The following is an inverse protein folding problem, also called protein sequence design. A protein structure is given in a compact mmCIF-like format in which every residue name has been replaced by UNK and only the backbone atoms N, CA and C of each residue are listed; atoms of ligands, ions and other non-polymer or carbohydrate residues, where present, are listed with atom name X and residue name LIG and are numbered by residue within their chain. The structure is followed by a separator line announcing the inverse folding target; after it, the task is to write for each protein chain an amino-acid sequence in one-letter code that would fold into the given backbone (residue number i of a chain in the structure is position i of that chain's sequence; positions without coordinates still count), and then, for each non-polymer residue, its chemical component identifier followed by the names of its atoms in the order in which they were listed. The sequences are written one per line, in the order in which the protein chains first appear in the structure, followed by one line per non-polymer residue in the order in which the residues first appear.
data_IF_036618349273
#
_entry.id   IF_036618349273
#
_cell.length_a   1.000
_cell.length_b   1.000
_cell.length_c   1.000
_cell.angle_alpha   90.00
_cell.angle_beta   90.00
_cell.angle_gamma   90.00
#
_symmetry.space_group_name_H-M   'P 1'
#
loop_
_entity.id
_entity.type
_entity.pdbx_description
1 polymer ?
#
# COMPACT_ATOMS: atom_id res chain seq x y z
N UNK A 1 5.12 23.40 11.59
CA UNK A 1 4.49 24.07 10.63
C UNK A 1 3.41 23.12 10.25
N UNK A 2 2.10 23.45 10.18
CA UNK A 2 1.24 23.00 9.49
C UNK A 2 0.99 23.32 8.17
N UNK A 3 0.91 22.33 7.29
CA UNK A 3 1.53 22.31 5.43
C UNK A 3 0.37 21.92 4.88
N UNK A 4 -0.23 22.98 3.90
CA UNK A 4 -1.17 22.56 2.88
C UNK A 4 -0.62 21.20 1.95
N UNK A 5 -1.35 20.16 2.39
CA UNK A 5 -1.35 18.70 1.55
C UNK A 5 -2.11 18.96 0.29
N UNK A 6 -0.87 18.86 -1.14
CA UNK A 6 -1.86 18.60 -2.36
C UNK A 6 -2.79 17.80 -2.59
N UNK A 7 -3.87 18.07 -2.98
CA UNK A 7 -4.78 16.67 -3.70
C UNK A 7 -3.87 15.76 -4.39
N UNK A 8 -3.77 14.15 -3.81
CA UNK A 8 -2.75 13.15 -4.72
C UNK A 8 -3.85 12.27 -4.94
N UNK A 9 -3.70 12.10 -5.91
CA UNK A 9 -4.28 10.88 -6.75
C UNK A 9 -3.38 9.47 -6.75
N UNK A 10 -3.81 8.77 -5.83
CA UNK A 10 -3.44 6.97 -5.98
C UNK A 10 -2.16 7.15 -4.71
N UNK A 11 -1.90 7.67 -4.05
CA UNK A 11 -0.96 7.98 -2.87
C UNK A 11 -0.98 6.29 -2.06
N UNK A 12 0.10 5.93 -1.43
CA UNK A 12 0.12 4.79 -0.65
C UNK A 12 -0.26 5.89 0.70
N UNK A 13 -1.49 4.82 1.25
CA UNK A 13 -2.20 5.41 3.21
C UNK A 13 -2.53 4.06 3.72
N UNK A 14 -2.20 4.92 4.76
CA UNK A 14 -2.12 4.00 6.17
C UNK A 14 -2.52 4.39 7.61
N UNK A 15 -3.07 3.74 8.67
CA UNK A 15 -3.59 4.30 9.64
C UNK A 15 -2.15 4.21 10.62
N UNK A 16 -2.03 4.95 11.87
CA UNK A 16 -1.12 4.68 12.14
C UNK A 16 -1.58 4.45 13.97
N UNK A 17 -1.21 3.62 14.50
CA UNK A 17 -1.37 3.59 16.26
C UNK A 17 -0.41 2.92 16.86
N UNK A 18 0.15 3.93 17.92
CA UNK A 18 1.24 3.56 18.67
C UNK A 18 1.16 1.96 19.71
N UNK A 19 -0.23 1.43 19.99
CA UNK A 19 0.13 -0.06 20.34
C UNK A 19 -0.78 -0.94 18.93
N UNK A 20 -0.62 -2.26 18.55
CA UNK A 20 -1.15 -2.93 17.98
C UNK A 20 -2.62 -2.71 18.53
N UNK A 21 -3.85 -2.76 17.55
CA UNK A 21 -5.22 -2.45 17.99
C UNK A 21 -5.63 -1.34 18.57
N UNK A 22 -4.71 -0.13 18.48
CA UNK A 22 -4.98 0.69 19.64
C UNK A 22 -6.17 2.11 18.59
N UNK A 23 -6.28 2.86 19.66
CA UNK A 23 -7.12 3.95 18.81
C UNK A 23 -5.97 4.62 17.41
N UNK A 24 -6.65 5.01 16.32
CA UNK A 24 -6.14 5.73 15.11
C UNK A 24 -5.86 6.31 15.96
N UNK A 25 -4.39 7.04 15.45
CA UNK A 25 -4.01 8.82 16.60
C UNK A 25 -3.56 9.45 15.20
N UNK A 26 -3.36 8.56 14.05
CA UNK A 26 -2.65 9.46 12.96
C UNK A 26 -3.22 8.51 11.61
N UNK A 27 -2.33 8.93 10.51
CA UNK A 27 -2.62 8.60 9.30
C UNK A 27 -1.39 9.18 8.38
N UNK A 28 -0.54 8.19 7.48
CA UNK A 28 0.39 8.35 7.02
C UNK A 28 0.16 8.55 5.94
N UNK A 29 0.86 9.38 5.04
CA UNK A 29 0.77 9.50 3.29
C UNK A 29 1.77 9.36 2.97
N UNK A 30 2.14 8.74 1.35
CA UNK A 30 2.93 8.50 0.93
C UNK A 30 3.08 8.84 -0.64
N UNK A 31 3.57 9.33 -1.03
CA UNK A 31 3.87 9.48 -3.18
C UNK A 31 2.33 10.49 -3.43
N UNK A 32 2.26 9.84 -4.81
CA UNK A 32 1.03 9.48 -5.46
C UNK A 32 1.17 11.10 -6.30
N UNK A 33 0.05 11.07 -7.75
CA UNK A 33 0.28 12.36 -8.17
C UNK A 33 -0.14 13.70 -7.78
N UNK A 34 -0.05 14.48 -8.37
CA UNK A 34 -0.34 16.09 -7.77
C UNK A 34 -1.10 16.43 -9.04
N UNK A 35 -2.19 17.53 -9.04
CA UNK A 35 -2.82 18.18 -9.89
C UNK A 35 -2.13 18.11 -11.20
N UNK A 36 -0.60 18.58 -11.24
CA UNK A 36 -0.15 18.74 -12.23
C UNK A 36 0.96 17.51 -13.20
N UNK A 37 0.40 16.41 -12.05
CA UNK A 37 0.67 15.21 -12.99
C UNK A 37 2.29 15.26 -11.96
N UNK A 38 2.54 15.87 -11.23
CA UNK A 38 3.73 15.38 -10.65
C UNK A 38 3.92 14.46 -10.12
N UNK A 39 5.23 13.93 -9.47
CA UNK A 39 5.20 12.58 -8.34
C UNK A 39 5.40 13.59 -7.05
N UNK A 40 5.44 13.28 -6.02
CA UNK A 40 5.67 13.29 -4.62
C UNK A 40 6.34 12.29 -3.76
N UNK A 41 7.40 12.19 -3.61
CA UNK A 41 8.54 11.39 -2.79
C UNK A 41 8.18 12.17 -1.19
N UNK A 42 7.23 12.36 -0.92
CA UNK A 42 7.01 12.86 0.54
C UNK A 42 6.64 12.13 1.36
N UNK A 43 6.96 11.71 2.66
CA UNK A 43 5.85 10.86 3.34
C UNK A 43 5.08 12.16 4.34
N UNK A 44 3.74 12.37 4.41
CA UNK A 44 3.23 13.19 5.27
C UNK A 44 2.03 12.64 6.08
N UNK A 45 2.30 12.82 7.51
CA UNK A 45 1.88 12.37 8.69
C UNK A 45 0.75 13.31 9.47
N UNK A 46 -0.59 13.30 8.62
CA UNK A 46 -1.65 13.49 9.32
C UNK A 46 -2.50 13.35 11.07
N UNK A 47 -2.17 13.94 11.58
CA UNK A 47 -3.08 13.64 12.99
C UNK A 47 -4.46 14.60 13.04
N UNK A 48 -5.37 14.08 14.04
CA UNK A 48 -7.09 14.86 13.90
C UNK A 48 -7.29 15.43 15.52
N UNK A 49 -7.27 16.39 15.81
CA UNK A 49 -7.65 16.66 17.23
C UNK A 49 -9.10 17.07 17.14
N UNK A 50 -9.95 16.08 17.56
CA UNK A 50 -11.43 15.97 17.21
C UNK A 50 -12.25 17.08 19.04
N UNK A 51 -12.95 17.86 18.60
CA UNK A 51 -13.57 19.10 19.48
C UNK A 51 -14.91 18.80 19.73
N UNK A 52 -14.96 19.11 20.89
CA UNK A 52 -16.71 18.80 21.43
C UNK A 52 -17.87 18.88 20.85
N UNK A 53 -17.64 20.09 19.77
CA UNK A 53 -19.03 20.32 19.13
C UNK A 53 -18.96 19.95 17.14
N UNK A 54 -18.12 18.48 17.11
CA UNK A 54 -18.23 17.63 16.21
C UNK A 54 -17.31 18.45 15.08
N UNK A 55 -16.59 19.43 15.02
CA UNK A 55 -15.64 19.88 14.09
C UNK A 55 -14.34 19.31 14.52
N UNK A 56 -13.96 18.79 13.70
CA UNK A 56 -12.25 18.13 14.14
C UNK A 56 -11.13 19.42 12.90
N UNK A 57 -10.12 19.13 13.79
CA UNK A 57 -9.22 19.75 12.99
C UNK A 57 -8.02 19.21 12.34
N UNK A 58 -7.56 19.05 10.88
CA UNK A 58 -6.72 18.35 10.79
C UNK A 58 -5.58 18.90 10.47
N UNK A 59 -4.07 18.46 11.18
CA UNK A 59 -3.26 18.53 11.30
C UNK A 59 -2.16 17.79 10.48
N UNK A 60 -1.42 18.63 9.23
CA UNK A 60 -0.46 17.98 8.33
C UNK A 60 1.17 18.66 8.68
N UNK A 61 1.57 17.15 8.43
CA UNK A 61 3.24 17.63 8.35
C UNK A 61 3.66 17.12 7.57
N UNK A 62 5.02 17.61 7.02
CA UNK A 62 5.86 16.67 6.19
C UNK A 62 6.85 15.79 7.45
N UNK A 63 7.54 14.90 6.74
CA UNK A 63 8.27 13.74 7.66
C UNK A 63 9.69 13.43 6.53
N UNK A 64 10.50 14.48 7.04
CA UNK A 64 12.04 13.77 6.29
C UNK A 64 11.99 12.39 6.34
N UNK A 65 12.28 11.74 4.85
CA UNK A 65 13.23 10.86 4.75
C UNK A 65 14.58 10.86 4.72
N UNK A 66 15.56 10.20 5.41
CA UNK A 66 16.64 9.78 5.19
C UNK A 66 17.24 8.36 4.98
N UNK A 67 18.24 8.20 4.07
CA UNK A 67 18.72 6.58 3.87
C UNK A 67 18.21 6.32 2.44
N UNK A 68 17.82 5.29 2.22
CA UNK A 68 17.54 4.92 1.51
C UNK A 68 15.92 5.04 0.60
N UNK A 69 15.90 6.46 0.53
CA UNK A 69 14.81 6.92 0.31
C UNK A 69 14.04 6.52 -0.63
N UNK A 70 12.73 6.02 -0.89
CA UNK A 70 12.17 5.44 -2.09
C UNK A 70 11.46 6.52 -3.36
N UNK A 71 12.30 6.07 -4.51
CA UNK A 71 11.80 6.96 -5.30
C UNK A 71 10.04 7.44 -5.35
N UNK A 72 9.97 8.84 -6.21
CA UNK A 72 8.41 9.07 -5.90
C UNK A 72 7.83 8.43 -7.00
N UNK A 73 6.57 8.38 -6.55
CA UNK A 73 5.49 7.07 -7.10
C UNK A 73 4.69 6.82 -6.96
N UNK A 74 3.30 6.14 -7.27
CA UNK A 74 2.43 6.25 -6.94
C UNK A 74 1.83 4.69 -7.03
N UNK A 75 0.06 4.48 -6.51
CA UNK A 75 0.01 2.79 -6.67
C UNK A 75 1.37 2.32 -6.05
N UNK A 76 1.50 2.45 -5.05
CA UNK A 76 2.27 1.38 -4.30
C UNK A 76 1.40 1.66 -2.83
N UNK A 77 1.70 0.10 -1.88
CA UNK A 77 1.33 -0.11 -0.84
C UNK A 77 2.30 0.76 0.44
N UNK A 78 1.83 1.53 1.68
CA UNK A 78 2.30 0.99 3.00
C UNK A 78 1.11 0.81 4.38
N UNK A 79 2.19 0.10 4.96
CA UNK A 79 1.63 -0.79 6.29
C UNK A 79 2.79 -0.30 7.57
N UNK A 80 1.37 0.17 8.92
CA UNK A 80 2.45 0.16 9.66
C UNK A 80 3.04 -1.80 10.20
N UNK A 81 3.71 -2.12 10.52
CA UNK A 81 4.13 -3.30 11.34
C UNK A 81 4.51 -3.35 13.01
N UNK A 82 4.34 -3.65 13.68
CA UNK A 82 4.39 -3.96 15.35
C UNK A 82 5.47 -5.06 15.81
N UNK A 83 6.23 -4.88 15.78
CA UNK A 83 7.57 -6.37 16.59
C UNK A 83 8.01 -5.90 17.54
N UNK A 84 7.61 -6.59 18.31
CA UNK A 84 8.72 -6.72 19.55
C UNK A 84 8.16 -5.12 20.55
N UNK A 85 7.40 -4.84 20.46
CA UNK A 85 7.14 -3.35 21.13
C UNK A 85 7.44 -2.07 20.07
N UNK A 86 8.21 -2.27 18.87
CA UNK A 86 8.58 -1.27 18.01
C UNK A 86 7.36 -1.32 17.14
N UNK A 87 7.58 -0.02 16.64
CA UNK A 87 6.53 0.06 15.17
C UNK A 87 7.72 0.59 14.08
N UNK A 88 7.22 -0.22 12.69
CA UNK A 88 8.10 0.49 11.81
C UNK A 88 6.95 0.51 10.33
N UNK A 89 6.81 1.07 9.50
CA UNK A 89 6.64 0.95 8.33
C UNK A 89 7.45 0.52 7.42
N UNK A 90 6.39 -0.37 6.40
CA UNK A 90 7.00 -0.99 5.12
C UNK A 90 6.35 -0.39 3.79
N UNK A 91 7.08 -0.02 3.10
CA UNK A 91 6.55 0.59 1.73
C UNK A 91 7.23 -0.12 0.77
N UNK A 92 5.90 -0.67 -0.19
CA UNK A 92 6.48 -1.64 -1.24
C UNK A 92 5.44 -1.29 -2.84
N UNK A 93 6.45 -1.46 -3.70
CA UNK A 93 5.46 -1.39 -5.24
C UNK A 93 5.30 -0.34 -5.73
N UNK A 94 4.46 0.14 -6.76
CA UNK A 94 4.25 1.22 -7.07
C UNK A 94 4.68 1.59 -8.81
N UNK A 95 4.24 2.75 -8.93
CA UNK A 95 4.64 2.93 -10.70
C UNK A 95 5.35 4.16 -10.18
N UNK A 96 7.09 4.91 -11.16
CA UNK A 96 7.14 6.02 -11.65
C UNK A 96 7.37 6.53 -12.34
N UNK A 97 7.63 7.78 -13.01
CA UNK A 97 7.75 8.10 -14.44
C UNK A 97 8.98 7.60 -15.03
N UNK A 98 9.20 7.16 -16.22
CA UNK A 98 10.64 7.01 -16.49
C UNK A 98 11.49 7.63 -16.11
N UNK A 99 12.91 7.27 -16.32
CA UNK A 99 14.01 8.01 -15.53
C UNK A 99 14.11 9.30 -16.34
N UNK A 100 14.76 10.04 -15.58
CA UNK A 100 14.79 11.82 -16.25
C UNK A 100 15.77 11.20 -17.80
N UNK A 101 17.13 10.53 -17.80
CA UNK A 101 17.87 10.36 -18.71
C UNK A 101 17.37 9.67 -20.03
N UNK A 102 16.45 8.86 -19.76
CA UNK A 102 15.62 8.10 -21.05
C UNK A 102 14.03 8.68 -21.70
N UNK A 103 14.00 9.75 -20.78
CA UNK A 103 12.66 10.28 -20.85
C UNK A 103 12.83 11.27 -22.21
N UNK A 104 12.02 11.31 -23.25
CA UNK A 104 11.97 12.25 -24.10
C UNK A 104 10.59 12.64 -23.77
N UNK A 105 10.10 14.24 -24.75
CA UNK A 105 8.73 14.79 -24.78
C UNK A 105 7.51 13.71 -25.53
N UNK A 106 7.97 13.04 -26.24
CA UNK A 106 6.93 11.71 -26.93
C UNK A 106 7.11 10.79 -25.44
N UNK A 107 7.31 10.80 -25.06
CA UNK A 107 7.69 9.67 -23.92
C UNK A 107 7.15 9.97 -22.28
N UNK A 108 6.94 11.22 -22.55
CA UNK A 108 7.04 11.99 -21.20
C UNK A 108 6.12 11.75 -19.72
N UNK A 109 4.52 11.30 -20.74
CA UNK A 109 4.02 10.74 -19.52
C UNK A 109 4.41 9.11 -19.12
N UNK A 110 5.54 8.30 -19.93
CA UNK A 110 5.68 6.90 -19.57
C UNK A 110 6.00 6.43 -18.45
N UNK A 111 5.15 5.78 -17.46
CA UNK A 111 5.59 5.00 -16.62
C UNK A 111 6.26 4.05 -16.69
N UNK A 112 6.96 2.78 -15.36
CA UNK A 112 7.64 1.92 -15.48
C UNK A 112 7.26 1.21 -13.87
N UNK A 113 7.23 0.08 -13.77
CA UNK A 113 6.97 -0.21 -12.18
C UNK A 113 8.33 -0.06 -11.56
N UNK A 114 7.79 0.41 -10.27
CA UNK A 114 9.46 0.51 -9.50
C UNK A 114 10.29 -0.48 -9.57
N UNK A 115 11.42 -0.65 -8.97
CA UNK A 115 12.10 -1.59 -8.45
C UNK A 115 11.60 -2.28 -7.10
N UNK A 116 11.60 -4.00 -7.27
CA UNK A 116 10.89 -4.62 -6.18
C UNK A 116 11.77 -4.32 -5.10
N UNK A 117 11.91 -4.00 -4.74
CA UNK A 117 12.61 -3.22 -3.05
C UNK A 117 11.24 -3.28 -2.06
N UNK A 118 11.67 -3.59 -1.00
CA UNK A 118 10.37 -3.17 0.31
C UNK A 118 11.41 -2.43 1.48
N UNK A 119 11.03 -1.18 1.31
CA UNK A 119 11.60 -0.21 2.57
C UNK A 119 10.80 -0.25 3.54
N UNK A 120 12.01 -0.47 4.78
CA UNK A 120 11.73 -0.30 5.67
C UNK A 120 12.03 0.86 6.67
N UNK A 121 10.47 2.15 6.87
CA UNK A 121 11.17 3.03 7.71
C UNK A 121 10.54 3.46 8.86
N UNK A 122 11.42 3.67 9.97
CA UNK A 122 11.33 4.20 10.93
C UNK A 122 11.00 5.51 10.99
N UNK A 123 9.51 5.33 11.61
CA UNK A 123 9.00 6.94 12.07
C UNK A 123 9.71 7.81 12.85
N UNK A 124 9.72 7.51 13.91
CA UNK A 124 10.71 8.25 14.81
C UNK A 124 11.77 8.75 14.67
N UNK A 125 12.39 8.54 13.47
CA UNK A 125 13.91 8.93 13.02
C UNK A 125 13.52 9.75 11.96
N UNK A 126 13.01 8.81 11.36
CA UNK A 126 12.91 9.06 9.49
C UNK A 126 13.86 8.49 8.62
N UNK A 127 14.39 7.13 9.19
CA UNK A 127 15.57 6.41 8.73
C UNK A 127 14.96 4.96 7.81
N UNK A 128 14.93 5.32 6.36
CA UNK A 128 14.18 4.37 5.04
C UNK A 128 16.00 3.60 5.18
N UNK A 129 15.66 2.13 5.14
CA UNK A 129 16.19 0.90 4.56
C UNK A 129 16.02 0.33 3.11
N UNK A 130 15.93 -0.31 2.31
CA UNK A 130 16.31 -0.85 1.40
C UNK A 130 16.45 -2.12 1.41
N UNK A 131 15.14 -3.24 1.10
CA UNK A 131 15.64 -4.30 1.54
C UNK A 131 15.37 -5.05 0.04
N UNK A 132 16.40 -6.00 -0.70
CA UNK A 132 16.12 -6.73 -1.68
C UNK A 132 15.84 -8.23 -1.28
N UNK A 133 14.50 -8.48 -1.61
CA UNK A 133 13.85 -10.04 -1.29
C UNK A 133 13.83 -10.76 -2.17
N UNK A 134 14.33 -11.89 -2.09
CA UNK A 134 14.37 -13.03 -3.14
C UNK A 134 13.05 -13.76 -3.98
N UNK A 135 12.03 -13.47 -2.89
CA UNK A 135 10.92 -14.13 -3.42
C UNK A 135 10.09 -13.40 -4.45
N UNK A 136 10.48 -11.57 -4.53
CA UNK A 136 9.78 -10.83 -5.58
C UNK A 136 10.51 -10.22 -6.32
N UNK A 137 10.34 -10.66 -7.38
CA UNK A 137 11.35 -10.46 -9.02
C UNK A 137 10.91 -9.36 -9.73
N UNK A 138 9.98 -8.86 -10.45
CA UNK A 138 8.91 -8.11 -10.54
C UNK A 138 8.85 -7.12 -9.83
N UNK A 139 8.35 -5.82 -10.91
CA UNK A 139 7.61 -4.69 -10.31
C UNK A 139 6.22 -4.93 -10.12
N UNK A 140 5.57 -4.07 -9.29
CA UNK A 140 3.87 -4.50 -8.66
C UNK A 140 3.12 -3.53 -8.44
N UNK A 141 2.22 -2.70 -8.78
CA UNK A 141 1.81 -1.56 -8.59
C UNK A 141 0.01 -2.11 -8.54
N UNK A 142 -0.69 -1.25 -8.37
CA UNK A 142 -2.26 -1.17 -7.62
C UNK A 142 -2.78 -2.84 -7.04
N UNK A 143 -1.47 -3.24 -6.17
CA UNK A 143 -1.92 -4.47 -5.18
C UNK A 143 -2.60 -4.38 -4.31
N UNK A 144 -3.09 -5.38 -4.00
CA UNK A 144 -3.68 -5.13 -2.38
C UNK A 144 -2.80 -5.25 -1.16
N UNK A 145 -2.81 -5.09 0.03
CA UNK A 145 -1.70 -4.70 1.32
C UNK A 145 -2.54 -4.55 2.15
N UNK A 146 -2.54 -5.68 3.42
CA UNK A 146 -3.28 -6.05 4.38
C UNK A 146 -1.95 -6.11 5.45
N UNK A 147 -2.20 -5.28 6.55
CA UNK A 147 -1.03 -5.99 7.58
C UNK A 147 -1.45 -6.34 9.20
N UNK A 148 -0.85 -7.34 9.76
CA UNK A 148 -1.21 -7.43 11.22
C UNK A 148 0.17 -7.60 12.02
N UNK A 149 0.04 -7.13 12.89
CA UNK A 149 1.42 -7.33 14.01
C UNK A 149 2.55 -7.32 13.02
N UNK A 150 3.42 -8.24 12.60
CA UNK A 150 4.89 -7.92 12.55
C UNK A 150 4.96 -8.23 10.70
N UNK A 151 3.60 -8.56 10.13
CA UNK A 151 3.41 -9.50 8.93
C UNK A 151 2.36 -8.60 8.24
N UNK A 152 3.03 -8.19 6.93
CA UNK A 152 2.27 -7.79 5.50
C UNK A 152 2.21 -8.91 4.72
N UNK A 153 0.83 -9.14 4.00
CA UNK A 153 0.50 -9.63 3.07
C UNK A 153 -0.06 -8.46 1.88
N UNK A 154 1.06 -8.86 0.46
CA UNK A 154 1.19 -8.12 -0.50
C UNK A 154 -0.22 -9.50 -1.75
N UNK A 155 -1.01 -8.82 -1.56
CA UNK A 155 -2.24 -10.12 -2.64
C UNK A 155 -2.41 -9.23 -3.98
N UNK A 156 -2.30 -10.14 -5.39
CA UNK A 156 -2.40 -9.67 -6.13
C UNK A 156 -1.69 -8.22 -7.59
N UNK A 157 -2.22 -7.21 -7.52
CA UNK A 157 -1.40 -6.41 -8.22
C UNK A 157 -1.30 -6.72 -9.68
N UNK A 158 -0.79 -5.85 -10.37
CA UNK A 158 -0.61 -5.77 -11.97
C UNK A 158 1.07 -5.54 -12.20
N UNK A 159 1.51 -6.43 -12.89
CA UNK A 159 2.83 -5.59 -13.40
C UNK A 159 2.94 -5.57 -15.04
N UNK A 160 3.17 -4.23 -15.19
CA UNK A 160 3.25 -2.88 -16.21
C UNK A 160 3.58 -4.03 -17.31
N UNK A 161 5.03 -4.77 -17.44
CA UNK A 161 6.02 -5.01 -18.73
C UNK A 161 5.53 -6.17 -19.00
N UNK A 162 4.70 -7.30 -18.30
CA UNK A 162 4.16 -7.94 -18.48
C UNK A 162 2.31 -8.05 -18.99
N UNK A 163 2.05 -7.00 -18.59
CA UNK A 163 0.56 -6.75 -18.43
C UNK A 163 0.02 -7.87 -17.43
N UNK A 164 0.59 -8.27 -16.55
CA UNK A 164 -0.16 -9.67 -15.81
C UNK A 164 -0.72 -9.54 -14.19
N UNK A 165 -1.70 -9.96 -13.94
CA UNK A 165 -2.35 -9.81 -12.58
C UNK A 165 -1.70 -11.07 -11.67
N UNK A 166 -0.80 -11.43 -10.98
CA UNK A 166 -0.62 -12.06 -10.55
C UNK A 166 -1.48 -12.83 -9.23
N UNK A 167 -1.55 -14.27 -9.53
CA UNK A 167 -2.26 -14.97 -8.18
C UNK A 167 -1.41 -15.62 -6.58
N UNK A 168 0.08 -14.46 -6.84
CA UNK A 168 0.34 -14.61 -5.70
C UNK A 168 0.30 -13.89 -4.34
N UNK A 169 0.94 -14.27 -3.14
CA UNK A 169 0.43 -13.52 -2.08
C UNK A 169 2.28 -13.53 -1.66
N UNK A 170 2.50 -12.29 -1.08
CA UNK A 170 3.40 -12.33 -0.93
C UNK A 170 3.62 -12.05 0.65
N UNK A 171 3.88 -13.13 1.66
CA UNK A 171 3.55 -12.86 3.34
C UNK A 171 5.31 -12.27 3.23
N UNK A 172 5.45 -11.53 4.02
CA UNK A 172 6.45 -10.30 4.38
C UNK A 172 6.30 -10.33 5.93
N UNK A 173 7.15 -11.16 6.65
CA UNK A 173 7.84 -11.37 8.14
C UNK A 173 8.44 -10.47 8.51
N UNK A 174 8.05 -9.68 9.64
CA UNK A 174 9.69 -8.23 9.75
C UNK A 174 9.83 -8.61 11.01
N UNK A 175 11.09 -8.88 11.91
CA UNK A 175 11.82 -8.57 13.15
C UNK A 175 12.05 -7.06 13.53
N UNK A 176 12.24 -6.94 14.63
CA UNK A 176 12.79 -5.50 14.99
C UNK A 176 13.46 -5.59 16.22
N UNK A 177 14.05 -5.98 16.68
CA UNK A 177 15.60 -6.49 17.41
C UNK A 177 16.25 -5.37 17.81
N UNK A 178 16.72 -5.23 19.34
CA UNK A 178 17.55 -4.26 19.93
C UNK A 178 18.61 -3.77 18.50
N UNK A 179 19.06 -5.50 18.07
CA UNK A 179 19.63 -4.77 16.25
C UNK A 179 19.30 -4.52 14.93
N UNK A 180 19.87 -5.27 14.07
CA UNK A 180 19.02 -5.08 12.71
C UNK A 180 17.71 -5.41 12.81
N UNK A 181 17.08 -4.56 11.52
CA UNK A 181 16.20 -5.22 11.35
C UNK A 181 16.19 -6.67 10.77
N UNK A 182 15.37 -7.57 10.50
CA UNK A 182 15.34 -8.87 9.58
C UNK A 182 14.31 -9.10 9.19
N UNK A 183 13.95 -9.61 7.81
CA UNK A 183 12.54 -9.58 6.79
C UNK A 183 12.72 -10.73 6.03
N UNK A 184 11.81 -11.57 6.20
CA UNK A 184 11.60 -12.59 5.25
C UNK A 184 10.27 -12.29 4.66
N UNK A 185 10.38 -12.71 3.35
CA UNK A 185 9.10 -13.68 2.93
C UNK A 185 8.46 -14.75 2.31
N UNK A 186 7.94 -15.44 2.11
CA UNK A 186 6.89 -16.76 1.78
C UNK A 186 5.46 -16.19 1.09
N UNK A 187 6.20 -16.89 -0.14
CA UNK A 187 5.49 -16.64 -1.48
C UNK A 187 4.29 -17.80 -1.14
N UNK A 188 2.69 -17.31 -1.28
CA UNK A 188 1.37 -18.43 -0.84
C UNK A 188 0.73 -17.82 -2.20
N UNK A 189 -0.04 -19.72 -2.68
CA UNK A 189 -0.58 -19.36 -3.98
C UNK A 189 -2.25 -18.84 -3.43
N UNK A 190 -2.61 -18.77 -4.21
CA UNK A 190 -3.94 -18.08 -4.32
C UNK A 190 -4.58 -17.78 -5.46
N UNK A 191 -5.91 -18.20 -5.69
CA UNK A 191 -6.54 -17.90 -6.90
C UNK A 191 -7.34 -16.21 -7.17
N UNK A 192 -7.02 -15.89 -6.03
CA UNK A 192 -7.45 -14.15 -6.79
C UNK A 192 -6.36 -13.49 -7.65
N UNK A 193 -6.54 -13.25 -8.98
CA UNK A 193 -5.77 -12.65 -10.12
C UNK A 193 -6.75 -10.93 -10.13
N UNK A 194 -5.96 -10.08 -9.49
CA UNK A 194 -6.96 -8.66 -9.04
C UNK A 194 -5.95 -7.27 -9.08
N UNK A 195 -6.11 -6.48 -9.93
CA UNK A 195 -5.54 -5.05 -9.45
C UNK A 195 -6.46 -4.11 -9.28
N UNK A 196 -6.15 -2.85 -8.24
CA UNK A 196 -6.72 -1.94 -7.74
C UNK A 196 -8.20 -2.30 -7.19
N UNK A 197 -8.29 -3.05 -6.22
CA UNK A 197 -9.19 -3.52 -5.42
C UNK A 197 -9.01 -2.67 -4.19
N UNK A 198 -10.35 -2.43 -3.57
CA UNK A 198 -10.74 -2.06 -2.60
C UNK A 198 -10.36 -2.89 -1.52
N UNK A 199 -10.23 -2.70 0.30
CA UNK A 199 -10.10 -3.47 1.35
C UNK A 199 -10.14 -2.08 2.46
N UNK A 200 -11.29 -2.98 2.46
CA UNK A 200 -12.11 -2.93 4.30
C UNK A 200 -11.67 -3.30 5.38
N UNK A 201 -11.12 -3.00 6.49
CA UNK A 201 -11.56 -4.27 7.76
C UNK A 201 -12.94 -4.29 8.11
N UNK A 202 -13.53 -5.40 8.85
CA UNK A 202 -14.57 -5.51 9.92
C UNK A 202 -14.76 -5.72 10.89
N UNK A 203 -13.03 -6.78 11.52
CA UNK A 203 -13.21 -7.04 12.67
C UNK A 203 -11.04 -6.56 12.63
N UNK A 204 -10.50 -6.76 13.67
CA UNK A 204 -8.97 -6.64 13.51
C UNK A 204 -8.67 -7.93 12.86
N UNK A 205 -9.05 -9.03 12.44
CA UNK A 205 -8.93 -10.27 12.15
C UNK A 205 -9.61 -10.41 11.04
N UNK A 206 -10.11 -9.47 10.33
CA UNK A 206 -11.18 -9.75 9.09
C UNK A 206 -10.83 -8.65 8.07
N UNK A 207 -10.54 -9.07 6.82
CA UNK A 207 -10.82 -7.63 6.28
C UNK A 207 -11.43 -8.65 4.70
N UNK A 208 -12.34 -7.54 3.87
CA UNK A 208 -13.15 -7.35 2.77
C UNK A 208 -12.48 -7.15 1.84
N UNK A 209 -12.12 -7.62 0.66
CA UNK A 209 -11.88 -6.98 -0.79
C UNK A 209 -12.90 -7.01 -1.86
N UNK A 210 -13.21 -5.94 -2.15
CA UNK A 210 -14.46 -5.65 -3.35
C UNK A 210 -13.85 -5.22 -4.14
N UNK A 211 -14.49 -5.31 -5.37
CA UNK A 211 -14.41 -4.72 -6.73
C UNK A 211 -12.87 -4.99 -7.75
N UNK A 212 -12.21 -4.24 -8.05
CA UNK A 212 -11.12 -3.98 -8.81
C UNK A 212 -10.88 -5.00 -10.38
N UNK A 213 -10.07 -5.20 -10.36
CA UNK A 213 -10.08 -5.52 -12.29
C UNK A 213 -9.43 -6.92 -12.35
N UNK A 214 -9.79 -7.87 -13.10
CA UNK A 214 -9.20 -9.26 -13.43
C UNK A 214 -8.88 -8.96 -14.38
N UNK A 215 -8.76 -8.04 -15.54
CA UNK A 215 -7.82 -8.29 -17.01
C UNK A 215 -8.62 -6.32 -17.44
N UNK A 216 -7.61 -6.08 -18.28
CA UNK A 216 -7.92 -4.54 -18.35
C UNK A 216 -9.31 -3.96 -19.26
N UNK A 217 -9.65 -5.12 -19.49
CA UNK A 217 -11.57 -4.89 -20.11
C UNK A 217 -12.15 -5.02 -18.68
N UNK A 218 -11.93 -6.21 -17.79
CA UNK A 218 -13.18 -6.95 -17.34
C UNK A 218 -12.82 -5.87 -15.69
N UNK A 219 -13.88 -5.48 -15.49
CA UNK A 219 -13.85 -5.28 -13.96
C UNK A 219 -14.44 -6.60 -13.10
N UNK A 220 -13.52 -6.78 -11.64
CA UNK A 220 -14.05 -8.19 -10.94
C UNK A 220 -15.33 -7.15 -10.24
N UNK A 221 -16.28 -7.99 -10.10
CA UNK A 221 -17.91 -7.85 -9.76
C UNK A 221 -17.71 -9.02 -8.52
N UNK A 222 -17.04 -9.52 -8.08
CA UNK A 222 -16.94 -10.64 -6.83
C UNK A 222 -16.61 -9.80 -5.35
N UNK A 223 -16.54 -10.42 -4.30
CA UNK A 223 -16.23 -9.77 -2.91
C UNK A 223 -15.31 -11.30 -2.71
N UNK A 224 -14.36 -10.85 -1.89
CA UNK A 224 -13.38 -12.18 -0.75
C UNK A 224 -13.32 -11.45 0.81
N UNK A 225 -13.92 -12.51 1.69
CA UNK A 225 -13.40 -11.76 2.95
C UNK A 225 -12.27 -12.75 3.01
N UNK A 226 -11.47 -11.79 3.96
CA UNK A 226 -9.89 -12.55 4.13
C UNK A 226 -9.47 -12.30 5.34
N UNK A 227 -9.64 -13.56 5.82
CA UNK A 227 -9.31 -13.84 7.77
C UNK A 227 -7.73 -14.26 7.69
N UNK A 228 -6.98 -13.66 8.97
CA UNK A 228 -5.87 -13.79 8.99
C UNK A 228 -5.67 -14.52 10.38
N UNK A 229 -5.51 -15.79 10.71
CA UNK A 229 -5.19 -16.32 11.84
C UNK A 229 -3.86 -17.11 11.92
N UNK A 230 -2.99 -16.92 12.72
CA UNK A 230 -1.84 -18.01 13.35
C UNK A 230 -1.26 -17.93 12.47
N UNK A 231 -0.62 -16.19 12.21
CA UNK A 231 -0.04 -16.02 10.80
C UNK A 231 -0.20 -16.61 9.14
N UNK A 232 -1.37 -17.20 9.62
CA UNK A 232 -1.88 -17.73 8.07
C UNK A 232 -2.79 -17.03 7.57
N UNK A 233 -3.25 -16.70 6.11
CA UNK A 233 -4.27 -16.02 5.36
C UNK A 233 -5.23 -17.10 5.08
N UNK A 234 -6.06 -17.03 4.89
CA UNK A 234 -7.35 -17.44 4.29
C UNK A 234 -8.13 -16.53 3.53
N UNK A 235 -8.89 -17.16 2.67
CA UNK A 235 -8.90 -16.16 1.23
C UNK A 235 -10.41 -16.69 0.92
N UNK A 236 -11.53 -16.64 1.10
CA UNK A 236 -13.25 -17.16 1.08
C UNK A 236 -13.92 -16.11 -0.07
N UNK A 237 -14.49 -16.96 -0.92
CA UNK A 237 -15.45 -16.08 -1.97
C UNK A 237 -16.99 -15.80 -0.94
N UNK A 238 -17.06 -14.53 -1.28
CA UNK A 238 -18.60 -14.19 -0.78
C UNK A 238 -19.51 -14.32 -1.63
N UNK A 239 -20.91 -14.40 -1.31
CA UNK A 239 -21.80 -14.01 -1.96
C UNK A 239 -21.71 -12.58 -2.68
N UNK A 240 -21.72 -12.72 -4.46
CA UNK A 240 -21.62 -11.14 -5.00
C UNK A 240 -22.60 -10.09 -4.59
N UNK A 241 -22.65 -9.07 -4.63
CA UNK A 241 -23.27 -8.42 -3.91
C UNK A 241 -24.60 -8.24 -5.48
N UNK A 242 -25.87 -7.42 -5.07
CA UNK A 242 -26.57 -7.24 -6.44
C UNK A 242 -26.49 -6.38 -6.63
N UNK A 243 -25.58 -6.03 -7.60
CA UNK A 243 -24.74 -4.86 -7.95
C UNK A 243 -25.99 -3.84 -9.44
N UNK A 244 -26.18 -2.76 -9.59
CA UNK A 244 -26.69 -1.77 -10.20
C UNK A 244 -26.77 -1.99 -11.31
N UNK A 245 -27.10 -1.89 -12.53
CA UNK A 245 -26.99 -1.90 -14.03
C UNK A 245 -25.77 -0.59 -14.29
N UNK A 246 -25.68 0.18 -13.90
CA UNK A 246 -25.02 1.21 -14.08
C UNK A 246 -23.80 0.59 -13.21
N UNK A 247 -23.58 -0.08 -12.35
CA UNK A 247 -22.53 -0.53 -12.22
C UNK A 247 -21.94 -1.68 -13.02
N UNK A 248 -22.84 -2.61 -12.91
CA UNK A 248 -22.55 -3.46 -14.11
C UNK A 248 -22.03 -2.89 -15.74
N UNK A 249 -22.77 -2.41 -16.01
CA UNK A 249 -22.34 -2.09 -17.51
C UNK A 249 -21.17 -0.77 -17.57
N UNK A 250 -20.93 -0.05 -16.47
CA UNK A 250 -19.94 0.84 -16.33
C UNK A 250 -18.37 0.08 -17.03
N UNK A 251 -17.68 0.60 -17.43
CA UNK A 251 -16.43 0.50 -18.17
C UNK A 251 -15.25 -0.03 -16.91
N UNK A 252 -15.78 1.41 -15.95
CA UNK A 252 -14.84 1.42 -14.99
C UNK A 252 -15.31 1.83 -13.26
#
# INVERSE_FOLDING_TARGET
HARALPPLRHPAVTSFSDSPGGEVSQYLIHGGKTPNNDLSQKLYVMSIVSFANKKSTLYCSDKDLVGDVPEARYGHSMNVVHSRGKSAVVLFGGRSYIPLNQRTTEKWNNVTDCQPLIYLIDLQFGCSTAYNIKEIQDGLSFHISVSRNDIVYIIGGHTLDSNIRSTNIYRIKVDLPLGSPAMTCTVLQSRLSVSSAMVTHTCPDEFFIVGGYETDSQKRMTCNKVSITNDNIDIQDMETPDWTGDVKQSKT
#
